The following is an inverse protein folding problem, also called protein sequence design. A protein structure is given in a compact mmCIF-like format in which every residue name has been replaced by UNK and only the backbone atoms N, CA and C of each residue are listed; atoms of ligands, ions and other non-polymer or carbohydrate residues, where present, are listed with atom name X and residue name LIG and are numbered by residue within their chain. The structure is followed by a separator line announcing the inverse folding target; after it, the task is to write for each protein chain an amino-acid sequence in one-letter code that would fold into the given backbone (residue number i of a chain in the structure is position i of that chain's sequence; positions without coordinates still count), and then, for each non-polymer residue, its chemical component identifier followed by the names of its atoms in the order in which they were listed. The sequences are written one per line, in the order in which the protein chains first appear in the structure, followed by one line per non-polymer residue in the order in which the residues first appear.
data_IF_137105853688
#
_entry.id   IF_137105853688
#
_cell.length_a   1.000
_cell.length_b   1.000
_cell.length_c   1.000
_cell.angle_alpha   90.00
_cell.angle_beta   90.00
_cell.angle_gamma   90.00
#
_symmetry.space_group_name_H-M   'P 1'
#
loop_
_entity.id
_entity.type
_entity.pdbx_description
1 polymer ?
#
# COMPACT_ATOMS: atom_id res chain seq x y z
N UNK A 1 -2.49 -8.71 -9.08
CA UNK A 1 -2.01 -9.70 -9.87
C UNK A 1 -1.47 -10.37 -9.02
N UNK A 2 -0.52 -10.49 -7.94
CA UNK A 2 0.16 -11.79 -7.32
C UNK A 2 -0.65 -11.77 -6.08
N UNK A 3 -1.12 -11.36 -5.19
CA UNK A 3 -2.03 -11.28 -4.31
C UNK A 3 -3.45 -11.87 -4.50
N UNK A 4 -3.98 -11.31 -5.15
CA UNK A 4 -4.86 -12.31 -5.51
C UNK A 4 -4.60 -13.84 -6.42
N UNK A 5 -3.88 -14.33 -6.95
CA UNK A 5 -3.06 -15.57 -6.74
C UNK A 5 -2.93 -16.34 -6.01
N UNK A 6 -2.55 -15.69 -4.62
CA UNK A 6 -1.82 -16.44 -3.55
C UNK A 6 -2.93 -15.95 -2.55
N UNK A 7 -4.35 -15.57 -2.96
CA UNK A 7 -5.59 -15.57 -2.24
C UNK A 7 -6.62 -16.80 -2.83
N UNK A 8 -6.71 -16.95 -4.21
CA UNK A 8 -6.91 -18.00 -4.85
C UNK A 8 -6.87 -19.67 -4.24
N UNK A 9 -5.24 -19.73 -4.24
CA UNK A 9 -4.06 -20.98 -4.31
C UNK A 9 -4.38 -21.01 -2.78
N UNK A 10 -4.17 -19.92 -1.71
CA UNK A 10 -4.93 -20.37 -0.24
C UNK A 10 -6.19 -20.83 -0.32
N UNK A 11 -7.48 -20.37 -0.45
CA UNK A 11 -8.66 -20.70 -0.51
C UNK A 11 -9.26 -21.78 -1.40
N UNK A 12 -8.24 -22.39 -2.50
CA UNK A 12 -8.86 -23.50 -2.68
C UNK A 12 -7.69 -24.85 -1.57
N UNK A 13 -6.57 -24.54 -1.06
CA UNK A 13 -5.69 -25.83 -0.74
C UNK A 13 -6.26 -25.85 0.55
N UNK A 14 -7.05 -24.47 1.87
CA UNK A 14 -7.74 -24.94 2.61
C UNK A 14 -9.27 -25.26 2.61
N UNK A 15 -9.74 -24.99 1.66
CA UNK A 15 -11.14 -25.70 1.84
C UNK A 15 -11.06 -26.62 1.14
N UNK A 16 -10.11 -27.45 0.19
CA UNK A 16 -10.02 -28.80 0.29
C UNK A 16 -9.75 -29.68 1.05
N UNK A 17 -8.45 -29.15 2.02
CA UNK A 17 -8.30 -29.59 3.05
C UNK A 17 -9.48 -29.92 4.02
N UNK A 18 -10.06 -28.84 4.61
CA UNK A 18 -11.19 -28.57 4.63
C UNK A 18 -12.66 -29.66 4.67
N UNK A 19 -12.97 -30.28 3.44
CA UNK A 19 -13.74 -31.45 2.16
C UNK A 19 -13.52 -32.47 3.40
N UNK A 20 -12.22 -32.76 2.56
CA UNK A 20 -11.36 -33.95 3.19
C UNK A 20 -11.19 -34.56 4.50
N UNK A 21 -11.42 -33.37 5.33
CA UNK A 21 -11.42 -33.58 6.85
C UNK A 21 -12.29 -33.97 7.37
N UNK A 22 -13.76 -33.35 7.03
CA UNK A 22 -15.34 -33.91 7.35
C UNK A 22 -15.66 -35.01 6.19
N UNK A 23 -14.92 -35.56 4.94
CA UNK A 23 -15.53 -36.34 4.48
C UNK A 23 -14.36 -37.64 5.14
N UNK A 24 -13.09 -37.25 5.70
CA UNK A 24 -12.82 -38.30 6.31
C UNK A 24 -13.38 -38.94 7.95
N UNK A 25 -14.25 -37.66 8.61
CA UNK A 25 -14.48 -37.77 9.74
C UNK A 25 -16.74 -38.06 9.63
N UNK A 26 -17.03 -38.05 8.37
CA UNK A 26 -18.58 -38.45 8.33
C UNK A 26 -18.72 -38.93 6.51
N UNK A 27 -19.77 -39.61 6.28
CA UNK A 27 -20.41 -40.09 5.49
C UNK A 27 -21.20 -39.75 4.33
N UNK A 28 -21.82 -38.39 5.14
CA UNK A 28 -23.13 -38.24 4.84
C UNK A 28 -22.73 -37.00 3.44
N UNK A 29 -23.05 -37.24 2.42
CA UNK A 29 -22.74 -36.17 1.20
C UNK A 29 -23.29 -34.80 1.14
N UNK A 30 -24.28 -34.67 1.65
CA UNK A 30 -25.26 -33.24 1.99
C UNK A 30 -24.50 -32.83 2.97
N UNK A 31 -23.82 -33.04 4.22
CA UNK A 31 -22.82 -32.70 5.20
C UNK A 31 -21.85 -31.81 4.28
N UNK A 32 -21.20 -32.80 4.09
CA UNK A 32 -19.96 -32.85 3.17
C UNK A 32 -19.97 -31.40 2.08
N UNK A 33 -20.76 -31.02 1.55
CA UNK A 33 -21.29 -30.24 0.50
C UNK A 33 -21.93 -28.77 1.47
N UNK A 34 -22.49 -28.94 1.92
CA UNK A 34 -22.56 -27.90 2.98
C UNK A 34 -21.66 -26.77 3.59
N UNK A 35 -20.88 -27.91 4.21
CA UNK A 35 -19.30 -27.82 4.54
C UNK A 35 -18.48 -27.00 3.95
N UNK A 36 -18.08 -27.60 3.06
CA UNK A 36 -17.27 -26.85 1.43
C UNK A 36 -17.90 -25.64 1.00
N UNK A 37 -19.30 -25.84 0.88
CA UNK A 37 -19.73 -24.31 0.74
C UNK A 37 -19.42 -22.92 1.80
N UNK A 38 -20.18 -23.68 3.11
CA UNK A 38 -20.10 -22.54 3.86
C UNK A 38 -18.58 -22.27 3.95
N UNK A 39 -17.52 -22.64 3.86
CA UNK A 39 -16.08 -22.60 4.21
C UNK A 39 -15.54 -21.87 3.39
N UNK A 40 -15.93 -22.22 1.45
CA UNK A 40 -15.66 -21.00 0.76
C UNK A 40 -15.97 -19.92 0.85
N UNK A 41 -17.34 -20.00 1.39
CA UNK A 41 -18.02 -18.32 1.38
C UNK A 41 -17.36 -17.58 2.69
N UNK A 42 -16.84 -18.29 3.85
CA UNK A 42 -16.60 -17.90 5.06
C UNK A 42 -15.11 -17.74 5.07
N UNK A 43 -14.37 -18.22 4.09
CA UNK A 43 -12.84 -18.00 3.64
C UNK A 43 -13.14 -16.62 2.67
N UNK A 44 -13.52 -16.66 1.44
CA UNK A 44 -13.46 -15.38 0.40
C UNK A 44 -14.06 -13.93 1.23
N UNK A 45 -15.16 -13.87 2.58
CA UNK A 45 -15.62 -12.61 3.11
C UNK A 45 -14.48 -12.35 3.86
N UNK A 46 -13.76 -13.20 4.31
CA UNK A 46 -12.37 -12.98 5.53
C UNK A 46 -11.05 -12.50 4.39
N UNK A 47 -11.04 -12.82 3.62
CA UNK A 47 -10.18 -12.46 2.64
C UNK A 47 -10.46 -10.99 1.91
N UNK A 48 -11.55 -11.08 1.60
CA UNK A 48 -12.05 -9.68 0.89
C UNK A 48 -11.67 -8.64 2.15
N UNK A 49 -12.62 -9.23 3.28
CA UNK A 49 -12.14 -8.03 4.46
C UNK A 49 -11.00 -8.02 5.16
N UNK A 50 -10.21 -8.73 5.01
CA UNK A 50 -8.74 -8.69 5.28
C UNK A 50 -7.76 -7.86 4.34
N UNK A 51 -8.26 -7.63 3.10
CA UNK A 51 -7.64 -7.21 1.95
C UNK A 51 -8.45 -5.59 2.23
N UNK A 52 -9.44 -5.61 2.61
CA UNK A 52 -9.98 -4.10 2.17
C UNK A 52 -9.73 -3.51 3.79
N UNK A 53 -9.23 -3.99 4.97
CA UNK A 53 -8.90 -3.27 6.13
C UNK A 53 -7.09 -2.74 5.61
N UNK A 54 -6.57 -3.67 5.29
CA UNK A 54 -4.93 -3.86 4.41
C UNK A 54 -4.68 -2.70 3.89
N UNK A 55 -5.33 -2.31 2.36
CA UNK A 55 -5.84 -1.28 1.97
C UNK A 55 -6.11 0.38 2.88
N UNK A 56 -7.11 0.11 3.41
CA UNK A 56 -7.25 1.28 4.41
C UNK A 56 -6.60 1.90 4.93
N UNK A 57 -5.62 0.98 5.54
CA UNK A 57 -4.29 1.08 6.76
C UNK A 57 -3.10 1.59 5.57
N UNK A 58 -2.87 0.95 4.67
CA UNK A 58 -2.05 1.77 4.11
C UNK A 58 -2.42 2.91 3.45
N UNK A 59 -3.48 3.30 3.00
CA UNK A 59 -3.97 5.04 2.71
C UNK A 59 -4.17 5.63 3.66
N UNK A 60 -4.22 5.51 4.80
CA UNK A 60 -4.37 5.90 5.95
C UNK A 60 -3.04 6.32 6.59
N UNK A 61 -1.77 5.31 6.47
CA UNK A 61 -0.50 5.55 6.30
C UNK A 61 0.00 6.78 5.58
N UNK A 62 -0.44 6.72 4.65
CA UNK A 62 0.27 7.46 3.44
C UNK A 62 -0.20 9.03 3.73
N UNK A 63 -2.05 9.22 3.83
CA UNK A 63 -1.95 10.17 4.00
C UNK A 63 -1.84 10.83 5.30
N UNK A 64 -1.52 10.11 6.12
CA UNK A 64 -0.22 11.10 7.43
C UNK A 64 0.01 11.15 7.30
N UNK A 65 1.56 10.64 6.69
CA UNK A 65 2.83 10.83 6.08
C UNK A 65 2.80 12.17 5.30
N UNK A 66 1.94 12.36 4.51
CA UNK A 66 1.26 13.53 3.55
C UNK A 66 0.97 14.75 4.32
N UNK A 67 0.14 14.50 5.32
CA UNK A 67 0.08 15.66 6.29
C UNK A 67 1.02 16.31 7.09
N UNK A 68 2.32 15.38 7.50
CA UNK A 68 3.22 15.55 8.52
C UNK A 68 4.16 16.06 7.36
N UNK A 69 4.51 15.84 6.02
CA UNK A 69 4.97 16.34 4.91
C UNK A 69 4.61 17.71 4.83
N UNK A 70 3.82 18.13 4.47
CA UNK A 70 2.73 19.75 4.29
C UNK A 70 3.14 20.52 5.66
N UNK A 71 3.00 19.76 6.52
CA UNK A 71 2.94 20.49 8.37
C UNK A 71 5.42 20.60 8.23
N UNK A 72 6.11 20.46 7.82
CA UNK A 72 7.61 20.04 7.62
C UNK A 72 7.84 21.62 6.34
N UNK A 73 6.99 21.55 5.61
CA UNK A 73 7.35 22.21 4.26
C UNK A 73 7.13 23.50 4.87
N UNK A 74 5.94 23.82 5.65
CA UNK A 74 5.31 24.74 5.79
C UNK A 74 6.10 25.30 6.91
N UNK A 75 6.63 24.68 8.03
CA UNK A 75 7.63 25.22 8.98
C UNK A 75 9.02 25.25 9.18
N UNK A 76 9.88 24.21 7.89
CA UNK A 76 11.31 24.72 7.52
C UNK A 76 11.39 24.07 5.92
N UNK A 77 10.98 25.38 5.04
CA UNK A 77 11.51 25.30 3.87
C UNK A 77 12.88 25.29 3.59
N UNK A 78 13.73 26.48 4.29
CA UNK A 78 14.76 26.20 3.85
C UNK A 78 15.35 24.32 4.01
N UNK A 79 15.06 24.09 5.51
CA UNK A 79 15.57 22.77 5.20
C UNK A 79 14.86 21.88 4.26
N UNK A 80 13.94 21.96 4.36
CA UNK A 80 13.29 20.84 3.11
C UNK A 80 13.92 21.31 1.87
N UNK A 81 14.17 22.52 1.12
CA UNK A 81 14.74 23.00 0.13
C UNK A 81 16.29 22.03 0.05
N UNK A 82 17.06 22.54 1.19
CA UNK A 82 18.07 21.45 1.27
C UNK A 82 18.45 19.71 0.88
N UNK A 83 17.03 19.46 2.05
CA UNK A 83 17.19 18.19 1.68
C UNK A 83 16.79 17.57 0.00
N UNK A 84 15.89 17.86 -0.39
CA UNK A 84 15.42 18.10 -1.77
C UNK A 84 16.91 18.09 -2.82
N UNK A 85 17.83 19.09 -2.47
CA UNK A 85 18.57 19.40 -3.22
C UNK A 85 20.02 18.28 -2.99
N UNK A 86 19.70 17.62 -1.40
CA UNK A 86 20.68 16.70 -1.45
C UNK A 86 20.24 15.21 -2.22
N UNK A 87 19.12 15.07 -2.22
CA UNK A 87 18.52 13.71 -3.05
C UNK A 87 18.73 14.00 -4.33
N UNK A 88 18.97 15.11 -4.91
CA UNK A 88 19.25 15.39 -6.36
C UNK A 88 20.59 15.39 -6.52
N UNK A 89 21.66 15.15 -5.72
CA UNK A 89 23.31 15.34 -5.71
C UNK A 89 22.99 14.19 -5.60
N UNK A 90 22.18 13.74 -4.99
CA UNK A 90 22.87 11.87 -4.90
C UNK A 90 22.17 10.84 -5.69
N UNK A 91 21.45 11.35 -7.11
CA UNK A 91 20.79 11.24 -8.70
C UNK A 91 21.87 11.42 -9.32
N UNK A 92 22.94 12.25 -9.22
CA UNK A 92 24.02 12.81 -9.80
C UNK A 92 24.02 14.10 -10.63
N UNK A 93 23.12 15.06 -10.17
CA UNK A 93 23.07 16.47 -10.48
C UNK A 93 24.37 16.82 -9.62
N UNK A 94 24.97 17.92 -10.44
CA UNK A 94 25.99 18.97 -9.82
C UNK A 94 25.30 19.65 -8.43
N UNK A 95 25.90 19.80 -7.10
CA UNK A 95 25.25 21.09 -6.75
C UNK A 95 24.70 21.77 -6.22
N UNK A 96 25.27 22.95 -7.67
CA UNK A 96 24.83 23.68 -7.93
C UNK A 96 23.33 24.01 -9.13
N UNK A 97 22.78 22.47 -9.97
CA UNK A 97 22.34 22.17 -10.12
C UNK A 97 21.15 21.83 -9.20
N UNK A 98 21.66 21.20 -8.18
CA UNK A 98 20.32 20.44 -7.53
C UNK A 98 20.12 21.68 -6.43
N UNK A 99 20.50 22.26 -6.12
CA UNK A 99 20.38 23.48 -5.68
C UNK A 99 19.29 24.25 -6.18
N UNK A 100 19.65 24.98 -7.51
CA UNK A 100 18.50 25.32 -8.00
C UNK A 100 16.88 24.68 -8.51
N UNK A 101 17.42 23.62 -8.99
CA UNK A 101 16.19 22.96 -9.04
C UNK A 101 15.36 22.66 -8.33
N UNK A 102 16.18 22.35 -6.73
CA UNK A 102 14.84 22.23 -5.36
C UNK A 102 13.94 23.65 -5.27
N UNK A 103 15.06 24.84 -5.41
CA UNK A 103 14.59 26.04 -5.06
C UNK A 103 13.16 26.61 -6.20
N UNK A 104 13.53 25.85 -7.04
CA UNK A 104 12.46 26.18 -8.09
C UNK A 104 11.14 25.40 -7.97
N UNK A 105 11.31 24.31 -7.75
CA UNK A 105 10.36 23.11 -7.52
C UNK A 105 9.78 23.28 -5.94
N UNK A 106 10.47 23.98 -4.99
CA UNK A 106 9.89 24.49 -3.85
C UNK A 106 9.05 25.98 -3.77
N UNK A 107 9.21 26.64 -4.80
CA UNK A 107 8.16 27.64 -5.64
C UNK A 107 6.91 27.19 -5.21
N UNK A 108 5.95 26.21 -5.92
CA UNK A 108 4.94 26.08 -5.55
C UNK A 108 4.52 24.77 -4.13
N UNK A 109 4.16 25.26 -3.09
CA UNK A 109 3.66 23.89 -2.52
C UNK A 109 2.91 22.98 -2.71
N UNK A 110 2.55 22.92 -3.90
CA UNK A 110 1.38 21.77 -4.32
C UNK A 110 2.85 20.86 -4.88
N UNK A 111 3.10 21.32 -6.13
CA UNK A 111 4.79 20.66 -6.13
C UNK A 111 5.59 19.92 -5.25
N UNK A 112 6.17 21.15 -4.68
CA UNK A 112 7.18 20.71 -3.07
C UNK A 112 6.29 19.46 -2.91
N UNK A 113 5.33 19.50 -2.48
CA UNK A 113 4.63 18.81 -1.76
C UNK A 113 4.57 16.80 -2.60
N UNK A 114 4.05 17.22 -3.86
CA UNK A 114 4.45 16.04 -4.97
C UNK A 114 5.80 15.53 -4.64
N UNK A 115 6.66 16.38 -5.40
CA UNK A 115 8.04 15.87 -5.37
C UNK A 115 8.62 15.02 -3.81
N UNK A 116 8.13 15.41 -2.61
CA UNK A 116 8.76 15.21 -1.44
C UNK A 116 8.21 14.06 -1.39
N UNK A 117 7.11 13.70 -1.68
CA UNK A 117 6.06 12.72 -1.38
C UNK A 117 6.22 11.44 -2.36
N UNK A 118 7.27 11.91 -3.58
CA UNK A 118 7.77 10.81 -4.95
C UNK A 118 9.06 10.65 -4.41
N UNK A 119 9.69 11.43 -4.02
CA UNK A 119 10.94 10.96 -3.75
C UNK A 119 11.30 10.36 -2.11
N UNK A 120 10.89 10.98 -1.35
CA UNK A 120 10.75 10.17 -0.04
C UNK A 120 9.58 9.22 0.27
N UNK A 121 8.30 9.10 0.07
CA UNK A 121 7.36 8.30 0.52
C UNK A 121 7.59 7.01 -0.46
N UNK A 122 8.12 7.53 -2.14
CA UNK A 122 7.51 6.74 -3.35
C UNK A 122 6.41 6.47 -3.44
N UNK A 123 5.57 7.48 -3.06
CA UNK A 123 3.73 7.06 -3.36
C UNK A 123 3.79 8.53 -4.18
N UNK A 124 3.06 8.35 -5.29
CA UNK A 124 1.99 9.12 -5.96
C UNK A 124 1.24 9.80 -5.10
N UNK A 125 1.20 11.47 -4.49
CA UNK A 125 -0.62 11.56 -3.94
C UNK A 125 -1.42 11.78 -5.23
N UNK A 126 -1.25 11.56 -5.96
CA UNK A 126 -2.63 11.87 -7.39
C UNK A 126 -2.91 10.45 -7.22
N UNK A 127 -2.28 9.13 -6.69
CA UNK A 127 -3.05 7.83 -7.20
C UNK A 127 -3.34 7.01 -5.82
N UNK A 128 -3.73 8.09 -4.76
CA UNK A 128 -3.91 6.79 -3.75
C UNK A 128 -5.83 6.33 -3.60
N UNK A 129 -5.37 5.69 -5.06
CA UNK A 129 -7.04 4.60 -4.99
C UNK A 129 -6.89 3.70 -5.76
#
# INVERSE_FOLDING_TARGET
ARAAVFGVSDGIVSNVALILGIAGASTDPAFVRVAGVSGLLAGAVSMAAGEYISLKAQAELVERELEIERTSIAEDLEGETAELAALFVHRGLTAEHAERVAAELMSDPEVALEIHAREELGVDPNQLG
#
